data_IF_458823050642
#
_entry.id   IF_458823050642
#
_cell.length_a   1.000
_cell.length_b   1.000
_cell.length_c   1.000
_cell.angle_alpha   90.00
_cell.angle_beta   90.00
_cell.angle_gamma   90.00
#
_symmetry.space_group_name_H-M   'P 1'
#
loop_
_entity.id
_entity.type
_entity.pdbx_description
1 polymer ?
#
# COMPACT_ATOMS: atom_id res chain seq x y z
N UNK A 1 7.54 -11.26 33.98
CA UNK A 1 7.62 -12.04 32.77
C UNK A 1 6.78 -10.92 31.72
N UNK A 2 7.39 -10.48 30.71
CA UNK A 2 7.36 -9.40 29.58
C UNK A 2 6.09 -10.82 28.86
N UNK A 3 4.58 -9.98 29.23
CA UNK A 3 4.26 -11.34 28.03
C UNK A 3 4.30 -10.91 26.87
N UNK A 4 3.92 -12.06 25.92
CA UNK A 4 4.40 -12.16 24.42
C UNK A 4 3.39 -11.37 23.85
N UNK A 5 4.03 -10.35 23.22
CA UNK A 5 3.01 -9.35 22.66
C UNK A 5 2.65 -9.99 20.74
N UNK A 6 1.63 -10.46 20.39
CA UNK A 6 1.33 -10.97 19.01
C UNK A 6 0.41 -9.60 17.93
N UNK A 7 1.30 -9.82 17.14
CA UNK A 7 0.64 -9.39 15.28
C UNK A 7 0.12 -10.45 14.80
N UNK A 8 -0.79 -10.45 14.27
CA UNK A 8 -1.78 -11.16 14.09
C UNK A 8 -2.19 -10.56 12.55
N UNK A 9 -1.45 -10.70 11.24
CA UNK A 9 -1.66 -10.47 9.76
C UNK A 9 -2.55 -11.28 9.31
N UNK A 10 -3.44 -10.63 8.83
CA UNK A 10 -4.56 -11.32 7.54
C UNK A 10 -4.35 -10.88 6.93
N UNK A 11 -4.04 -11.89 5.97
CA UNK A 11 -3.59 -11.93 4.56
C UNK A 11 -4.93 -12.48 3.48
N UNK A 12 -4.81 -12.29 2.37
CA UNK A 12 -5.44 -12.91 1.09
C UNK A 12 -5.74 -11.87 0.17
N UNK A 13 -6.77 -12.26 -0.74
CA UNK A 13 -7.00 -12.02 -1.98
C UNK A 13 -8.04 -10.72 -1.45
N UNK A 14 -8.10 -10.05 -2.37
CA UNK A 14 -9.35 -8.78 -2.73
C UNK A 14 -10.43 -9.63 -2.68
N UNK A 15 -11.86 -9.33 -2.15
CA UNK A 15 -13.33 -9.84 -1.68
C UNK A 15 -13.24 -11.28 -1.35
N UNK A 16 -12.30 -11.45 -0.53
CA UNK A 16 -12.21 -12.86 -0.05
C UNK A 16 -12.80 -13.23 1.32
N UNK A 17 -12.85 -11.86 2.24
CA UNK A 17 -13.78 -11.65 3.68
C UNK A 17 -12.80 -11.20 4.78
N UNK A 18 -11.63 -10.78 4.66
CA UNK A 18 -10.87 -10.48 5.41
C UNK A 18 -11.59 -9.29 6.58
N UNK A 19 -11.95 -8.21 6.14
CA UNK A 19 -12.67 -7.38 6.69
C UNK A 19 -13.76 -8.00 7.84
N UNK A 20 -14.55 -8.92 7.74
CA UNK A 20 -15.69 -9.40 8.42
C UNK A 20 -14.44 -10.39 9.28
N UNK A 21 -13.50 -11.51 9.06
CA UNK A 21 -12.37 -12.44 9.61
C UNK A 21 -11.80 -11.40 11.09
N UNK A 22 -11.82 -10.28 10.86
CA UNK A 22 -10.53 -9.19 11.22
C UNK A 22 -11.06 -9.20 12.46
N UNK A 23 -12.86 -8.93 12.32
CA UNK A 23 -13.52 -8.16 13.43
C UNK A 23 -14.05 -9.31 14.24
N UNK A 24 -14.05 -10.20 13.52
CA UNK A 24 -14.78 -11.63 14.21
C UNK A 24 -13.72 -11.78 15.63
N UNK A 25 -12.25 -11.82 14.79
CA UNK A 25 -11.33 -12.27 16.00
C UNK A 25 -10.72 -10.83 16.82
N UNK A 26 -11.28 -9.72 16.51
CA UNK A 26 -10.89 -8.25 17.21
C UNK A 26 -12.03 -8.39 18.21
N UNK A 27 -12.59 -8.76 17.73
CA UNK A 27 -13.64 -8.68 19.13
C UNK A 27 -13.87 -10.21 20.04
N UNK A 28 -13.34 -11.19 19.48
CA UNK A 28 -13.57 -12.17 20.37
C UNK A 28 -12.43 -11.78 21.48
N UNK A 29 -10.82 -11.10 20.81
CA UNK A 29 -9.91 -10.91 21.44
C UNK A 29 -9.67 -9.75 22.40
N UNK A 30 -10.75 -8.84 22.26
CA UNK A 30 -11.32 -7.47 22.67
C UNK A 30 -10.01 -6.44 22.67
N UNK A 31 -9.80 -6.35 21.10
CA UNK A 31 -8.23 -5.85 20.51
C UNK A 31 -8.94 -4.95 19.50
N UNK A 32 -7.95 -4.05 18.93
CA UNK A 32 -7.57 -3.39 18.07
C UNK A 32 -7.45 -3.49 16.90
N UNK A 33 -7.84 -2.98 15.62
CA UNK A 33 -7.71 -3.24 13.98
C UNK A 33 -6.72 -2.05 13.56
N UNK A 34 -5.33 -2.54 12.76
CA UNK A 34 -4.78 -1.84 11.84
C UNK A 34 -4.88 -2.01 10.28
N UNK A 35 -5.49 -1.14 9.68
CA UNK A 35 -5.01 -1.39 8.23
C UNK A 35 -3.68 -1.03 7.85
N UNK A 36 -3.52 -2.14 6.64
CA UNK A 36 -2.04 -1.57 5.94
C UNK A 36 -2.98 -1.81 4.40
N UNK A 37 -4.34 -1.22 4.13
CA UNK A 37 -4.41 -1.12 2.98
C UNK A 37 -3.85 0.13 1.98
N UNK A 38 -3.21 0.34 1.43
CA UNK A 38 -2.27 1.67 1.24
C UNK A 38 -3.62 2.35 0.53
N UNK A 39 -5.24 2.33 0.25
CA UNK A 39 -5.88 3.10 -0.41
C UNK A 39 -6.83 3.30 0.57
N UNK A 40 -7.07 2.33 1.87
CA UNK A 40 -8.03 2.84 2.50
C UNK A 40 -7.63 3.87 3.21
N UNK A 41 -6.08 5.18 3.61
CA UNK A 41 -5.52 5.48 4.28
C UNK A 41 -6.67 7.52 3.48
N UNK A 42 -6.92 6.88 2.51
CA UNK A 42 -7.55 8.81 1.65
C UNK A 42 -9.07 8.80 1.99
N UNK A 43 -9.15 9.60 2.39
CA UNK A 43 -10.68 10.37 2.59
C UNK A 43 -11.02 10.08 1.45
N UNK A 44 -10.65 10.37 0.25
CA UNK A 44 -11.68 10.81 -0.76
C UNK A 44 -11.45 9.49 -1.66
N UNK A 45 -11.17 8.47 -1.55
CA UNK A 45 -11.22 6.74 -1.61
C UNK A 45 -12.32 6.42 -1.30
N UNK A 46 -13.39 6.63 -1.15
CA UNK A 46 -14.40 6.03 -0.21
C UNK A 46 -14.70 4.59 -0.95
N UNK A 47 -15.82 4.51 -2.31
CA UNK A 47 -16.47 3.65 -2.65
C UNK A 47 -15.17 2.81 -3.44
N UNK A 48 -14.36 3.42 -4.31
CA UNK A 48 -13.83 2.74 -5.16
C UNK A 48 -12.78 1.18 -4.19
N UNK A 49 -12.10 1.62 -2.76
CA UNK A 49 -11.60 1.22 -2.07
C UNK A 49 -12.23 0.00 -1.15
N UNK A 50 -13.14 0.50 -0.99
CA UNK A 50 -14.55 -0.18 -0.22
C UNK A 50 -13.78 -0.63 1.44
N UNK A 51 -13.38 0.39 2.19
CA UNK A 51 -13.25 0.69 3.56
C UNK A 51 -14.12 -0.20 4.51
N UNK A 52 -13.98 -0.35 5.94
CA UNK A 52 -15.47 -0.80 6.75
C UNK A 52 -16.19 -0.07 6.91
N UNK A 53 -17.68 -0.50 7.16
CA UNK A 53 -18.59 0.32 7.06
C UNK A 53 -18.68 1.22 8.10
N UNK A 54 -19.39 1.80 8.19
CA UNK A 54 -19.83 2.75 9.86
C UNK A 54 -19.96 1.81 10.48
N UNK A 55 -21.09 0.79 10.61
CA UNK A 55 -21.16 -0.41 11.55
C UNK A 55 -19.87 -0.76 11.91
N UNK A 56 -19.35 -1.61 11.28
CA UNK A 56 -18.09 -2.30 11.42
C UNK A 56 -16.86 -1.49 11.75
N UNK A 57 -16.89 0.09 11.69
CA UNK A 57 -15.95 0.57 12.29
C UNK A 57 -16.60 0.89 14.01
N UNK A 58 -18.13 1.13 13.71
CA UNK A 58 -18.35 1.72 15.36
C UNK A 58 -18.41 -0.08 16.48
N UNK A 59 -18.01 -1.42 15.86
CA UNK A 59 -18.15 -2.59 16.31
C UNK A 59 -16.95 -3.24 16.78
N UNK A 60 -15.61 -2.20 15.83
CA UNK A 60 -14.18 -2.53 16.66
C UNK A 60 -13.47 -1.42 15.81
N UNK A 61 -12.89 -0.71 16.70
CA UNK A 61 -11.75 0.40 16.71
C UNK A 61 -10.78 -0.40 15.76
N UNK A 62 -10.82 0.63 14.41
CA UNK A 62 -9.94 0.77 13.30
C UNK A 62 -9.16 1.66 12.87
N UNK A 63 -7.84 1.07 12.81
CA UNK A 63 -6.58 2.59 12.41
C UNK A 63 -6.62 2.47 10.71
N UNK A 64 -6.02 3.87 10.79
CA UNK A 64 -5.36 4.19 9.14
C UNK A 64 -6.46 3.59 8.31
N UNK A 65 -7.58 3.76 8.07
CA UNK A 65 -8.71 4.26 8.11
C UNK A 65 -8.74 5.72 7.45
N UNK A 66 -9.47 6.34 6.11
CA UNK A 66 -9.81 7.67 6.30
C UNK A 66 -9.05 8.90 7.08
N UNK A 67 -7.58 8.65 7.20
CA UNK A 67 -6.52 9.13 7.84
C UNK A 67 -6.01 10.15 7.64
N UNK A 68 -6.01 10.19 6.41
CA UNK A 68 -4.94 10.83 4.93
C UNK A 68 -5.90 11.64 4.05
N UNK A 69 -5.12 12.65 3.35
CA UNK A 69 -5.95 13.15 2.31
C UNK A 69 -4.96 12.85 0.39
N UNK A 70 -5.71 12.79 -0.20
CA UNK A 70 -4.75 12.14 -1.55
C UNK A 70 -3.73 13.27 -1.99
N UNK A 71 -3.49 14.57 -1.03
CA UNK A 71 -2.92 14.75 -1.21
C UNK A 71 -1.80 15.18 -0.39
N UNK A 72 -1.41 14.11 0.38
CA UNK A 72 -1.00 14.11 1.36
C UNK A 72 0.01 13.21 0.73
N UNK A 73 1.62 13.68 1.30
CA UNK A 73 2.59 13.03 0.79
C UNK A 73 2.83 11.83 1.68
N UNK A 74 2.05 10.46 1.38
CA UNK A 74 2.22 9.49 2.47
C UNK A 74 2.78 8.34 1.85
N UNK A 75 4.01 7.42 2.22
CA UNK A 75 4.62 6.74 1.33
C UNK A 75 4.76 5.32 2.74
N UNK A 76 5.15 4.14 2.26
CA UNK A 76 5.67 2.94 3.01
C UNK A 76 6.38 3.54 4.51
N UNK A 77 7.59 4.10 4.20
CA UNK A 77 8.33 4.67 5.33
C UNK A 77 7.67 5.24 6.23
N UNK A 78 6.84 6.35 5.91
CA UNK A 78 5.79 7.24 6.81
C UNK A 78 4.68 6.66 7.69
N UNK A 79 3.80 5.81 6.85
CA UNK A 79 3.42 4.33 7.25
C UNK A 79 3.63 3.95 8.10
N UNK A 80 4.88 3.13 8.04
CA UNK A 80 6.11 2.31 9.22
C UNK A 80 5.93 2.79 10.31
N UNK A 81 6.83 4.08 10.26
CA UNK A 81 6.89 4.88 11.42
C UNK A 81 5.71 5.48 12.57
N UNK A 82 4.72 5.75 11.82
CA UNK A 82 3.40 6.03 12.53
C UNK A 82 2.73 4.79 12.98
N UNK A 83 2.71 3.51 12.50
CA UNK A 83 1.97 2.49 12.63
C UNK A 83 2.74 1.92 13.70
N UNK A 84 4.27 1.67 13.22
CA UNK A 84 5.13 0.97 14.79
C UNK A 84 4.85 2.00 16.32
N UNK A 85 4.96 3.50 15.76
CA UNK A 85 4.36 4.18 17.14
C UNK A 85 2.96 3.66 17.90
N UNK A 86 2.30 3.51 17.43
CA UNK A 86 0.53 3.33 17.38
C UNK A 86 0.79 1.97 17.94
N UNK A 87 1.18 0.80 17.54
CA UNK A 87 1.67 -0.45 17.86
C UNK A 87 2.15 -0.58 19.09
N UNK A 88 3.24 -0.08 19.59
CA UNK A 88 3.81 0.03 21.08
C UNK A 88 2.93 1.04 21.81
N UNK A 89 2.01 1.63 21.53
CA UNK A 89 1.49 2.24 22.42
C UNK A 89 0.19 1.32 22.82
N UNK A 90 -0.58 0.68 21.71
CA UNK A 90 -1.23 0.14 22.03
C UNK A 90 -1.17 -1.42 22.58
N UNK A 91 0.65 -1.77 22.38
CA UNK A 91 0.92 -2.74 23.03
C UNK A 91 0.68 -2.73 24.86
N UNK A 92 1.03 -1.38 25.24
CA UNK A 92 0.81 -0.99 26.39
C UNK A 92 -0.34 -1.38 27.66
N UNK A 93 -1.60 -1.66 26.87
CA UNK A 93 -2.73 -2.22 27.42
C UNK A 93 -3.61 -3.60 26.55
N UNK A 94 -2.88 -4.29 25.65
CA UNK A 94 -3.34 -5.25 24.72
C UNK A 94 -2.27 -5.76 25.03
N UNK A 95 -2.61 -7.73 24.72
CA UNK A 95 -1.56 -8.65 24.31
C UNK A 95 -1.62 -9.19 22.85
N UNK A 96 -2.98 -8.54 21.90
CA UNK A 96 -2.32 -9.27 20.82
C UNK A 96 -3.14 -7.70 19.94
N UNK A 97 -2.87 -7.65 18.77
CA UNK A 97 -3.14 -6.47 17.71
C UNK A 97 -3.57 -7.26 16.43
N UNK A 98 -4.55 -6.79 15.20
CA UNK A 98 -4.63 -7.49 13.68
C UNK A 98 -4.05 -6.69 13.26
N UNK A 99 -3.65 -6.76 11.98
CA UNK A 99 -3.15 -6.10 11.08
C UNK A 99 -3.89 -6.57 9.68
N UNK A 100 -4.96 -5.58 9.35
CA UNK A 100 -5.88 -6.33 7.79
C UNK A 100 -5.43 -5.74 6.49
N UNK A 101 -5.70 -5.86 5.54
CA UNK A 101 -5.23 -5.24 4.17
C UNK A 101 -4.65 -5.81 3.09
N UNK A 102 -5.07 -5.29 2.13
CA UNK A 102 -4.50 -5.79 0.49
C UNK A 102 -3.02 -6.00 0.36
N UNK A 103 -2.21 -4.85 0.74
CA UNK A 103 -1.00 -3.96 0.48
C UNK A 103 0.08 -4.92 1.20
N UNK A 104 0.71 -6.16 0.22
CA UNK A 104 2.01 -6.69 1.37
C UNK A 104 3.20 -5.74 1.51
N UNK A 105 3.47 -5.11 0.92
CA UNK A 105 4.55 -3.95 1.09
C UNK A 105 4.32 -3.30 2.83
N UNK A 106 3.26 -2.74 2.63
CA UNK A 106 3.13 -2.24 3.77
C UNK A 106 2.56 -3.03 5.10
N UNK A 107 2.36 -4.47 5.18
CA UNK A 107 2.57 -5.52 5.72
C UNK A 107 3.76 -5.79 6.32
N UNK A 108 3.99 -6.02 4.63
CA UNK A 108 6.27 -6.04 5.43
C UNK A 108 6.79 -5.13 6.01
N UNK A 109 6.34 -3.81 5.91
CA UNK A 109 7.11 -3.24 6.70
C UNK A 109 7.09 -2.44 8.40
N UNK A 110 5.63 -3.59 8.46
CA UNK A 110 5.28 -3.50 10.15
C UNK A 110 6.10 -4.88 10.30
N UNK A 111 5.92 -5.79 9.82
CA UNK A 111 6.76 -6.92 10.46
C UNK A 111 7.54 -6.77 10.52
N UNK A 112 8.61 -6.99 9.62
CA UNK A 112 10.05 -7.17 9.45
C UNK A 112 10.78 -6.01 9.07
N UNK A 113 10.24 -4.41 8.75
CA UNK A 113 10.75 -3.29 8.82
C UNK A 113 11.16 -3.39 7.06
N UNK A 114 11.44 -2.19 6.57
CA UNK A 114 11.84 -1.58 5.22
C UNK A 114 13.43 -1.00 5.32
N UNK A 115 14.11 -1.05 3.88
CA UNK A 115 15.01 -0.27 4.28
C UNK A 115 14.99 1.22 4.40
N UNK A 116 15.73 1.61 4.81
CA UNK A 116 15.86 3.15 5.05
C UNK A 116 16.56 4.14 3.58
N UNK A 117 16.28 4.87 3.37
CA UNK A 117 16.13 5.86 1.86
C UNK A 117 16.57 6.94 2.30
N UNK A 118 17.12 8.39 1.99
CA UNK A 118 17.03 9.42 2.26
C UNK A 118 16.15 10.01 1.47
N UNK A 119 15.43 11.14 2.26
CA UNK A 119 14.43 11.99 1.52
C UNK A 119 14.98 12.62 0.21
N UNK A 120 14.46 12.51 -0.64
CA UNK A 120 14.59 13.15 -1.91
C UNK A 120 13.53 14.59 -2.71
N UNK A 121 14.54 15.57 -2.93
CA UNK A 121 13.92 16.27 -3.87
C UNK A 121 12.97 16.22 -4.81
N UNK A 122 11.95 16.83 -4.93
CA UNK A 122 11.04 15.92 -5.83
C UNK A 122 11.06 16.44 -7.31
N UNK A 123 12.33 17.50 -7.59
CA UNK A 123 12.84 18.11 -8.45
C UNK A 123 13.20 16.71 -9.53
N UNK A 124 14.15 15.80 -8.60
CA UNK A 124 14.81 14.79 -9.32
C UNK A 124 14.24 13.99 -9.71
N UNK A 125 13.16 13.69 -9.08
CA UNK A 125 12.06 12.74 -9.64
C UNK A 125 11.53 13.04 -10.94
N UNK A 126 11.36 13.83 -10.84
CA UNK A 126 10.81 14.74 -12.40
C UNK A 126 11.69 15.05 -13.12
N UNK A 127 12.37 15.21 -12.70
CA UNK A 127 13.29 15.22 -14.18
C UNK A 127 13.75 13.57 -14.95
N UNK A 128 14.00 13.17 -13.93
CA UNK A 128 14.08 11.41 -14.51
C UNK A 128 12.71 10.97 -15.05
N UNK A 129 11.50 11.51 -14.65
CA UNK A 129 10.14 11.24 -15.18
C UNK A 129 10.33 11.83 -17.01
N UNK A 130 10.46 13.25 -16.47
CA UNK A 130 10.52 13.70 -18.57
C UNK A 130 11.50 12.84 -19.33
N UNK A 131 12.78 12.75 -18.43
CA UNK A 131 13.69 12.14 -19.49
C UNK A 131 13.45 10.52 -19.70
N UNK A 132 12.91 9.87 -18.78
CA UNK A 132 11.69 8.62 -19.66
C UNK A 132 10.93 8.91 -20.23
N UNK A 133 10.34 9.54 -20.40
CA UNK A 133 9.11 9.91 -21.15
C UNK A 133 9.61 10.80 -22.81
N UNK A 134 10.74 11.46 -22.55
CA UNK A 134 11.39 11.70 -23.76
C UNK A 134 12.03 10.67 -24.43
N UNK A 135 12.55 10.41 -24.00
CA UNK A 135 13.78 9.23 -24.70
C UNK A 135 13.20 7.72 -24.53
N UNK A 136 12.41 7.21 -23.76
CA UNK A 136 11.99 5.55 -23.66
C UNK A 136 12.45 4.96 -22.22
N UNK A 137 11.98 3.53 -21.91
CA UNK A 137 12.30 3.01 -20.88
C UNK A 137 14.06 2.49 -21.30
N UNK A 138 13.96 2.31 -22.53
CA UNK A 138 15.94 1.72 -22.53
C UNK A 138 16.94 2.99 -22.39
N UNK A 139 16.50 4.33 -22.34
CA UNK A 139 17.69 5.33 -21.73
C UNK A 139 17.80 4.75 -20.16
N UNK A 140 16.85 4.45 -19.53
CA UNK A 140 16.61 4.62 -17.99
C UNK A 140 17.21 2.96 -17.42
N UNK A 141 17.03 2.06 -18.19
CA UNK A 141 17.74 0.93 -18.24
C UNK A 141 18.94 0.84 -18.55
N UNK A 142 19.72 1.65 -19.32
CA UNK A 142 20.69 1.68 -19.79
C UNK A 142 21.77 2.65 -18.89
N UNK A 143 21.23 3.69 -18.57
CA UNK A 143 21.64 4.59 -17.04
C UNK A 143 21.93 3.54 -15.67
N UNK A 144 20.54 2.53 -15.50
CA UNK A 144 20.97 2.12 -14.07
C UNK A 144 22.33 1.40 -14.28
N UNK A 145 22.33 0.31 -15.43
CA UNK A 145 23.19 -0.87 -15.77
C UNK A 145 24.22 -0.11 -15.62
N UNK A 146 24.99 1.52 -16.46
CA UNK A 146 26.13 1.91 -15.73
C UNK A 146 26.58 2.26 -14.43
N UNK A 147 25.09 2.79 -13.40
CA UNK A 147 25.55 3.35 -12.24
C UNK A 147 25.29 2.10 -11.00
N UNK A 148 24.47 0.83 -11.70
CA UNK A 148 24.46 0.14 -10.24
C UNK A 148 23.89 -1.10 -11.19
N UNK A 149 25.35 -1.61 -11.48
CA UNK A 149 24.82 -3.19 -12.08
C UNK A 149 24.43 -4.11 -11.30
N UNK A 150 24.52 -4.44 -9.81
CA UNK A 150 24.21 -5.23 -9.00
C UNK A 150 22.29 -4.85 -9.22
N UNK A 151 21.98 -4.07 -8.99
CA UNK A 151 20.43 -3.59 -9.17
C UNK A 151 19.63 -4.15 -10.17
N UNK A 152 20.82 -3.55 -11.73
CA UNK A 152 20.12 -3.56 -12.56
C UNK A 152 20.26 -5.36 -13.05
N UNK A 153 20.61 -5.95 -12.22
CA UNK A 153 20.79 -7.34 -12.53
C UNK A 153 19.13 -8.45 -11.80
N UNK A 154 18.93 -7.29 -10.89
CA UNK A 154 17.99 -8.09 -9.69
C UNK A 154 16.70 -7.26 -9.94
N UNK A 155 16.29 -6.27 -10.36
CA UNK A 155 15.14 -5.92 -10.95
C UNK A 155 14.46 -5.68 -12.78
N UNK A 156 13.26 -6.01 -12.22
CA UNK A 156 12.16 -6.19 -13.25
C UNK A 156 12.35 -4.98 -14.19
N UNK A 157 12.87 -5.32 -14.97
CA UNK A 157 13.81 -3.72 -16.70
C UNK A 157 12.08 -3.48 -16.80
N UNK A 158 11.10 -4.40 -16.70
CA UNK A 158 10.03 -3.67 -17.45
C UNK A 158 8.98 -2.76 -16.92
N UNK A 159 9.98 -2.32 -15.10
CA UNK A 159 9.25 -1.63 -14.45
C UNK A 159 9.54 -0.27 -14.06
N UNK A 160 9.64 0.39 -15.04
CA UNK A 160 9.99 1.63 -14.69
C UNK A 160 9.55 2.21 -13.36
N UNK A 161 9.00 2.33 -12.99
CA UNK A 161 8.68 3.30 -11.45
C UNK A 161 10.33 2.65 -10.68
N UNK A 162 10.47 1.30 -10.59
CA UNK A 162 11.40 0.55 -9.80
C UNK A 162 12.84 1.06 -9.96
N UNK A 163 12.98 1.10 -11.53
CA UNK A 163 14.26 1.68 -12.01
C UNK A 163 13.91 3.71 -12.01
N UNK A 164 13.00 4.07 -11.89
CA UNK A 164 13.84 5.89 -11.72
C UNK A 164 13.43 5.80 -10.60
N UNK A 165 13.10 4.93 -9.20
CA UNK A 165 13.17 5.01 -7.72
C UNK A 165 14.97 4.70 -7.77
N UNK A 166 15.31 3.76 -8.17
CA UNK A 166 17.07 3.19 -8.07
C UNK A 166 17.85 4.71 -8.51
N UNK A 167 17.37 5.34 -9.76
CA UNK A 167 18.01 5.95 -10.14
C UNK A 167 17.69 7.92 -9.95
N UNK A 168 17.22 7.58 -9.15
CA UNK A 168 16.42 8.94 -7.77
C UNK A 168 17.77 9.01 -6.68
N UNK A 169 17.86 7.88 -6.19
CA UNK A 169 18.40 7.79 -5.26
C UNK A 169 19.96 7.56 -5.08
N UNK A 170 20.21 7.23 -6.40
CA UNK A 170 21.45 7.21 -7.06
C UNK A 170 22.03 9.22 -7.23
N UNK A 171 21.30 9.49 -8.06
CA UNK A 171 21.52 10.64 -8.51
C UNK A 171 21.79 11.61 -7.07
N UNK A 172 20.99 11.58 -6.21
CA UNK A 172 20.93 12.33 -5.05
C UNK A 172 22.19 11.94 -3.87
N UNK A 173 22.38 10.87 -3.57
CA UNK A 173 23.44 10.23 -3.00
C UNK A 173 24.81 9.83 -3.54
N UNK A 174 24.70 10.07 -5.06
CA UNK A 174 26.01 9.70 -5.55
C UNK A 174 26.64 7.76 -5.32
N UNK A 175 25.44 7.31 -4.44
CA UNK A 175 25.77 5.91 -4.28
C UNK A 175 25.06 4.70 -5.12
N UNK A 176 25.54 3.69 -5.29
CA UNK A 176 24.57 2.80 -5.67
C UNK A 176 23.59 2.16 -5.21
N UNK A 177 21.99 2.23 -5.44
CA UNK A 177 21.41 1.66 -4.54
C UNK A 177 20.95 0.76 -3.67
N UNK A 178 22.09 0.01 -4.27
CA UNK A 178 22.33 -1.71 -4.17
C UNK A 178 22.21 -1.75 -2.67
N UNK A 179 23.70 -0.73 -2.47
CA UNK A 179 24.21 -0.71 -1.03
C UNK A 179 23.23 0.31 0.14
N UNK A 180 22.09 0.55 -0.31
CA UNK A 180 20.67 1.08 0.64
C UNK A 180 19.97 -0.26 0.91
N UNK A 181 19.86 -1.68 -0.14
CA UNK A 181 19.17 -2.49 -0.03
C UNK A 181 19.90 -3.38 1.31
N UNK A 182 19.70 -3.41 2.45
CA UNK A 182 20.32 -4.35 3.37
C UNK A 182 19.96 -5.58 3.57
N UNK A 183 18.37 -5.75 3.25
CA UNK A 183 17.32 -6.66 3.82
C UNK A 183 17.36 -6.84 5.06
N UNK A 184 18.09 -6.43 5.91
CA UNK A 184 17.79 -6.41 7.30
C UNK A 184 16.38 -6.20 8.27
N UNK A 185 15.99 -7.26 8.83
CA UNK A 185 14.55 -6.90 9.49
C UNK A 185 14.83 -6.44 10.60
N UNK A 186 14.23 -5.50 11.13
CA UNK A 186 14.22 -4.38 12.27
C UNK A 186 13.46 -5.21 13.16
N UNK A 187 14.30 -5.06 14.41
CA UNK A 187 13.71 -5.78 15.60
C UNK A 187 12.31 -5.18 15.98
N UNK A 188 11.17 -6.26 16.20
CA UNK A 188 10.17 -5.62 16.70
C UNK A 188 10.02 -6.14 18.49
N UNK A 189 9.23 -5.41 19.38
CA UNK A 189 8.57 -6.12 20.33
C UNK A 189 8.18 -6.74 20.69
N UNK A 190 7.52 -7.02 19.33
CA UNK A 190 6.02 -8.13 19.16
C UNK A 190 6.75 -9.30 18.38
N UNK A 191 5.64 -10.79 18.07
CA UNK A 191 5.89 -11.79 17.12
C UNK A 191 4.53 -11.58 16.82
N UNK A 192 5.36 -11.90 15.21
CA UNK A 192 4.07 -12.15 13.84
C UNK A 192 3.62 -13.22 13.38
N UNK A 193 2.23 -13.06 13.17
CA UNK A 193 2.11 -14.20 12.64
C UNK A 193 1.05 -14.19 11.29
N UNK A 194 0.95 -15.08 10.63
CA UNK A 194 0.40 -14.81 9.34
C UNK A 194 -0.69 -15.93 9.42
N UNK A 195 -2.21 -15.06 8.93
CA UNK A 195 -3.28 -16.07 8.30
C UNK A 195 -3.53 -15.49 6.44
N UNK A 196 -3.49 -16.75 5.72
CA UNK A 196 -3.60 -16.60 4.65
C UNK A 196 -5.00 -17.38 4.16
N UNK A 197 -5.98 -16.19 3.62
CA UNK A 197 -7.46 -16.40 3.48
C UNK A 197 -7.32 -17.39 2.30
N UNK A 198 -7.92 -18.42 2.02
CA UNK A 198 -8.13 -19.18 0.48
C UNK A 198 -9.08 -19.31 0.24
N UNK A 199 -9.78 -19.80 -0.96
CA UNK A 199 -11.17 -19.86 -1.16
C UNK A 199 -10.71 -20.04 -3.12
N UNK A 200 -11.89 -21.04 -3.48
CA UNK A 200 -11.84 -21.64 -5.07
C UNK A 200 -11.72 -20.34 -5.83
N UNK A 201 -11.42 -20.48 -6.85
CA UNK A 201 -10.84 -19.21 -7.85
C UNK A 201 -12.45 -18.77 -8.04
N UNK A 202 -13.29 -19.53 -8.86
CA UNK A 202 -14.34 -19.37 -9.20
C UNK A 202 -15.43 -18.43 -8.20
N UNK A 203 -15.54 -18.72 -7.03
CA UNK A 203 -16.31 -17.94 -5.58
C UNK A 203 -15.76 -17.01 -5.23
N UNK A 204 -14.37 -16.76 -5.73
CA UNK A 204 -13.68 -15.57 -5.31
C UNK A 204 -13.72 -14.32 -6.64
N UNK A 205 -13.75 -15.14 -7.95
CA UNK A 205 -14.45 -14.37 -9.18
C UNK A 205 -15.68 -13.67 -9.02
N UNK A 206 -16.27 -14.62 -8.31
CA UNK A 206 -18.05 -14.15 -8.17
C UNK A 206 -18.06 -13.16 -7.32
N UNK A 207 -17.32 -13.20 -6.19
CA UNK A 207 -17.33 -11.90 -5.35
C UNK A 207 -16.91 -10.56 -5.47
N UNK A 208 -15.86 -10.85 -6.59
CA UNK A 208 -15.38 -9.81 -7.00
C UNK A 208 -15.99 -8.83 -7.91
N UNK A 209 -16.53 -9.43 -8.68
CA UNK A 209 -17.45 -9.14 -9.48
C UNK A 209 -19.01 -8.96 -9.24
N UNK A 210 -19.49 -9.25 -7.68
CA UNK A 210 -20.77 -8.37 -7.17
C UNK A 210 -20.31 -7.20 -6.47
N UNK A 211 -19.10 -7.31 -6.02
CA UNK A 211 -18.50 -6.05 -5.05
C UNK A 211 -18.17 -4.78 -6.33
N UNK A 212 -17.97 -5.05 -7.24
CA UNK A 212 -17.50 -4.10 -8.75
C UNK A 212 -19.15 -3.73 -8.73
N UNK A 213 -20.07 -4.51 -9.55
CA UNK A 213 -21.62 -4.34 -9.34
C UNK A 213 -21.83 -3.35 -7.90
N UNK A 214 -21.79 -3.60 -7.22
CA UNK A 214 -21.93 -2.87 -5.99
C UNK A 214 -21.52 -1.16 -5.63
N UNK A 215 -20.13 -1.39 -6.45
CA UNK A 215 -19.13 -0.17 -6.30
C UNK A 215 -19.87 0.86 -7.13
N UNK A 216 -20.42 0.20 -8.49
CA UNK A 216 -21.12 0.86 -9.52
C UNK A 216 -22.25 1.40 -8.65
N UNK A 217 -23.00 0.62 -8.48
CA UNK A 217 -24.72 1.49 -7.47
C UNK A 217 -24.40 1.92 -6.77
N UNK A 218 -23.46 1.84 -6.07
CA UNK A 218 -23.16 3.15 -4.94
C UNK A 218 -22.68 4.48 -5.64
N UNK A 219 -22.60 4.72 -6.79
CA UNK A 219 -22.07 5.73 -7.48
C UNK A 219 -20.49 5.89 -7.28
N UNK A 220 -19.66 4.84 -8.18
CA UNK A 220 -18.07 4.49 -7.78
C UNK A 220 -17.37 5.74 -9.14
N UNK A 221 -18.43 5.84 -9.97
CA UNK A 221 -18.46 6.33 -11.37
C UNK A 221 -18.30 8.45 -10.83
N UNK A 222 -19.37 8.39 -10.23
CA UNK A 222 -18.97 10.00 -9.70
C UNK A 222 -18.39 10.44 -8.66
N UNK A 223 -17.83 9.29 -7.85
CA UNK A 223 -16.57 9.35 -7.19
C UNK A 223 -15.54 9.50 -7.85
N UNK A 224 -14.95 8.76 -8.83
CA UNK A 224 -13.81 9.20 -9.91
C UNK A 224 -14.04 10.40 -10.51
N UNK A 225 -15.19 10.68 -11.21
CA UNK A 225 -15.25 12.16 -12.04
C UNK A 225 -15.28 13.07 -11.08
N UNK A 226 -15.86 12.93 -9.62
CA UNK A 226 -14.89 14.28 -8.54
C UNK A 226 -13.91 14.21 -8.67
N UNK A 227 -13.02 13.67 -8.45
CA UNK A 227 -11.18 13.07 -9.06
C UNK A 227 -10.69 13.22 -10.02
N UNK A 228 -11.58 13.77 -11.11
CA UNK A 228 -10.47 13.44 -12.06
C UNK A 228 -9.23 14.75 -12.47
N UNK A 229 -9.90 15.62 -12.08
CA UNK A 229 -8.34 17.06 -12.13
C UNK A 229 -7.16 16.42 -11.31
N UNK A 230 -7.18 15.86 -10.17
CA UNK A 230 -5.98 15.34 -9.80
C UNK A 230 -5.76 13.65 -9.82
N UNK A 231 -6.76 12.90 -11.34
CA UNK A 231 -5.88 12.16 -11.96
C UNK A 231 -4.34 11.60 -12.16
N UNK A 232 -3.74 12.84 -11.97
CA UNK A 232 -2.47 12.76 -11.97
C UNK A 232 -1.59 12.24 -10.75
N UNK A 233 -2.08 12.44 -9.63
CA UNK A 233 -1.79 12.04 -8.04
C UNK A 233 -1.32 10.43 -8.60
N UNK A 234 -0.23 10.41 -7.73
CA UNK A 234 -0.41 8.45 -7.78
C UNK A 234 -1.46 8.04 -7.01
N UNK A 235 -1.39 8.75 -5.57
CA UNK A 235 -2.08 7.59 -5.11
C UNK A 235 -3.47 7.43 -5.75
N UNK A 236 -3.99 7.64 -6.94
CA UNK A 236 -5.82 7.75 -7.80
C UNK A 236 -4.86 6.35 -9.39
N UNK A 237 -3.60 6.12 -9.04
CA UNK A 237 -2.92 5.35 -9.80
C UNK A 237 -3.53 3.93 -9.28
N UNK A 238 -4.91 3.49 -9.02
CA UNK A 238 -4.87 2.29 -8.90
C UNK A 238 -6.10 1.48 -9.38
N UNK A 239 -6.42 0.34 -8.98
CA UNK A 239 -7.25 -0.19 -9.94
C UNK A 239 -8.38 0.44 -9.55
N UNK A 240 -9.90 0.64 -10.56
CA UNK A 240 -11.10 0.93 -10.57
C UNK A 240 -10.89 2.24 -11.19
N UNK A 241 -10.03 3.30 -10.63
CA UNK A 241 -9.78 4.66 -10.83
C UNK A 241 -9.62 4.35 -12.36
N UNK A 242 -8.19 4.06 -12.25
CA UNK A 242 -7.73 3.99 -13.77
C UNK A 242 -8.15 3.99 -15.12
N UNK A 243 -9.07 3.15 -14.60
CA UNK A 243 -10.08 2.69 -16.03
C UNK A 243 -11.43 3.22 -16.22
N UNK A 244 -11.86 4.17 -14.78
CA UNK A 244 -12.59 5.29 -15.59
C UNK A 244 -11.99 6.65 -15.66
N UNK A 245 -10.63 6.93 -15.49
CA UNK A 245 -10.47 7.72 -15.79
C UNK A 245 -10.12 7.51 -17.64
N UNK A 246 -9.60 6.29 -18.13
CA UNK A 246 -9.17 6.14 -19.18
C UNK A 246 -10.87 6.25 -19.88
N UNK A 247 -11.75 5.52 -19.38
CA UNK A 247 -13.43 5.78 -20.10
C UNK A 247 -13.39 7.41 -20.36
N UNK A 248 -13.43 8.23 -19.23
CA UNK A 248 -13.90 9.50 -19.69
C UNK A 248 -12.87 10.53 -20.51
N UNK A 249 -11.85 9.70 -21.00
CA UNK A 249 -10.86 10.22 -22.12
C UNK A 249 -11.08 9.60 -23.57
N UNK A 250 -11.94 8.63 -23.53
CA UNK A 250 -12.10 8.04 -24.43
C UNK A 250 -11.33 7.05 -25.07
N UNK A 251 -10.47 6.57 -23.82
CA UNK A 251 -8.90 5.78 -24.43
C UNK A 251 -9.76 3.98 -24.11
N UNK A 252 -10.79 3.81 -23.61
CA UNK A 252 -11.61 2.23 -23.26
C UNK A 252 -13.17 2.30 -23.68
N UNK A 253 -13.56 1.70 -23.65
CA UNK A 253 -14.74 1.73 -23.78
C UNK A 253 -15.40 0.89 -22.62
#
# INVERSE_FOLDING_TARGET
MRKNKNLIYIAGPTGIGKTNLSIEIAKKLNTEILSCDSRQFYKELNIGTSPPSYSQLNDVKHHFIHNKSIHDIYNVGNYEKEAITLINKLFEDKDVLILVGGSGLYADSIMYGIDEFPEIPTNIRESLINEYNSSGLELIQNKLKKLDIKYYNEVDLNNSNRIIRALEIIEFTGKEFSLFRTKKQKERVFQSQVIVMECEREKLYNRINTRVDNMIEKGLEKEVLELRDFKHLNTLNTVGYKEFFNYFEGKSN
#
